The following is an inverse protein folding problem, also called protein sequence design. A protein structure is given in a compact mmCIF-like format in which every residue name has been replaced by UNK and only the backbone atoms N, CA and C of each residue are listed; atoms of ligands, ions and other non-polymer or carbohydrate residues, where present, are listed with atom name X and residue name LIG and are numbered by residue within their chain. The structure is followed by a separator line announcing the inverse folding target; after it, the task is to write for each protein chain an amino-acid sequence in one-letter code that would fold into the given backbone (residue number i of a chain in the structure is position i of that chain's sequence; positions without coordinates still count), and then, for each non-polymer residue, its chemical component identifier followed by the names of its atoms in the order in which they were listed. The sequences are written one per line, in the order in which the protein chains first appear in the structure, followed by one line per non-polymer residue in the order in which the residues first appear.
data_IF_281672031976
#
_entry.id   IF_281672031976
#
_cell.length_a   1.000
_cell.length_b   1.000
_cell.length_c   1.000
_cell.angle_alpha   90.00
_cell.angle_beta   90.00
_cell.angle_gamma   90.00
#
_symmetry.space_group_name_H-M   'P 1'
#
loop_
_entity.id
_entity.type
_entity.pdbx_description
1 polymer ?
#
# COMPACT_ATOMS: atom_id res chain seq x y z
N UNK A 1 -17.30 11.01 -14.94
CA UNK A 1 -16.48 10.11 -14.95
C UNK A 1 -16.34 9.81 -13.35
N UNK A 2 -17.02 8.57 -12.60
CA UNK A 2 -16.20 7.82 -11.47
C UNK A 2 -15.44 7.12 -11.38
N UNK A 3 -14.64 7.19 -10.41
CA UNK A 3 -14.01 6.33 -10.24
C UNK A 3 -13.55 5.13 -8.85
N UNK A 4 -14.18 4.00 -9.18
CA UNK A 4 -14.81 2.57 -8.35
C UNK A 4 -13.94 2.51 -7.51
N UNK A 5 -12.16 2.42 -7.52
CA UNK A 5 -11.18 1.57 -7.09
C UNK A 5 -10.02 2.27 -7.30
N UNK A 6 -8.99 2.53 -6.32
CA UNK A 6 -7.57 2.57 -6.61
C UNK A 6 -6.60 1.48 -6.06
N UNK A 7 -5.50 1.30 -7.45
CA UNK A 7 -4.63 0.54 -7.37
C UNK A 7 -3.70 1.27 -7.13
N UNK A 8 -2.77 1.33 -6.24
CA UNK A 8 -1.38 1.76 -5.78
C UNK A 8 -0.24 0.69 -5.62
N UNK A 9 1.08 1.34 -6.41
CA UNK A 9 2.37 0.49 -6.37
C UNK A 9 2.93 1.94 -5.83
N UNK A 10 3.82 1.93 -4.80
CA UNK A 10 4.86 2.87 -4.76
C UNK A 10 6.03 2.52 -4.07
N UNK A 11 7.14 3.15 -3.94
CA UNK A 11 8.35 3.07 -3.54
C UNK A 11 8.67 3.35 -1.52
N UNK A 12 7.59 4.04 -1.41
CA UNK A 12 7.86 4.20 -0.09
C UNK A 12 6.51 3.40 1.20
N UNK A 13 6.89 2.93 1.90
CA UNK A 13 6.09 2.33 2.98
C UNK A 13 4.83 3.18 3.61
N UNK A 14 3.78 2.81 3.55
CA UNK A 14 2.70 3.97 4.23
C UNK A 14 1.82 4.36 3.30
N UNK A 15 2.02 4.47 2.02
CA UNK A 15 1.82 5.50 0.83
C UNK A 15 -0.20 5.11 0.72
N UNK A 16 -0.09 3.55 0.71
CA UNK A 16 -1.37 3.23 0.63
C UNK A 16 -2.64 3.54 1.56
N UNK A 17 -1.84 3.55 2.57
CA UNK A 17 -2.17 4.05 4.33
C UNK A 17 -2.88 5.33 4.44
N UNK A 18 -1.98 6.14 3.62
CA UNK A 18 -2.19 7.83 3.81
C UNK A 18 -3.17 7.84 2.72
N UNK A 19 -3.61 7.20 1.36
CA UNK A 19 -4.28 7.70 0.08
C UNK A 19 -5.55 7.26 0.94
N UNK A 20 -6.03 5.90 1.83
CA UNK A 20 -7.22 5.28 2.12
C UNK A 20 -7.75 6.14 2.96
N UNK A 21 -6.62 7.21 3.97
CA UNK A 21 -7.43 8.21 4.54
C UNK A 21 -7.77 9.58 3.78
N UNK A 22 -7.91 9.43 2.61
CA UNK A 22 -8.48 10.95 1.91
C UNK A 22 -9.18 10.59 0.77
N UNK A 23 -9.69 9.12 0.82
CA UNK A 23 -10.80 8.70 0.04
C UNK A 23 -11.79 7.95 -0.02
N UNK A 24 -13.07 7.82 -0.34
CA UNK A 24 -14.21 6.70 -0.04
C UNK A 24 -14.79 5.70 -0.68
N UNK A 25 -13.40 5.81 -1.58
CA UNK A 25 -13.43 4.47 -2.31
C UNK A 25 -12.48 3.06 -1.59
N UNK A 26 -12.44 2.32 -2.27
CA UNK A 26 -11.23 0.71 -2.07
C UNK A 26 -9.88 0.99 -2.82
N UNK A 27 -8.95 0.99 -1.82
CA UNK A 27 -7.35 1.23 -2.03
C UNK A 27 -7.01 -0.20 -2.08
N UNK A 28 -6.45 -0.57 -3.17
CA UNK A 28 -5.51 -1.70 -3.14
C UNK A 28 -4.24 -1.60 -3.38
N UNK A 29 -3.65 -2.29 -1.93
CA UNK A 29 -2.01 -2.31 -2.18
C UNK A 29 -1.41 -3.55 -2.85
N UNK A 30 -0.63 -2.01 -4.32
CA UNK A 30 0.19 -3.39 -5.15
C UNK A 30 1.47 -3.56 -4.82
N UNK A 31 2.11 -3.11 -3.61
CA UNK A 31 3.18 -2.70 -3.25
C UNK A 31 4.06 -1.40 -3.19
N UNK A 32 4.03 -1.09 -1.82
CA UNK A 32 4.56 -0.25 -1.16
C UNK A 32 6.07 -0.19 -0.78
N UNK A 33 6.87 0.81 -0.57
CA UNK A 33 8.46 0.71 0.08
C UNK A 33 8.78 -0.39 0.69
N UNK A 34 9.98 -0.97 0.33
CA UNK A 34 10.82 -2.29 0.94
C UNK A 34 10.43 -2.29 2.26
N UNK A 35 9.69 -3.53 2.54
CA UNK A 35 9.54 -4.52 3.77
C UNK A 35 11.46 -4.62 4.04
N UNK A 36 12.44 -4.29 4.83
CA UNK A 36 13.69 -4.42 4.59
C UNK A 36 13.36 -5.60 4.87
N UNK A 37 13.79 -6.91 3.86
CA UNK A 37 14.55 -7.74 4.02
C UNK A 37 16.04 -7.89 4.38
N UNK A 38 16.35 -8.17 5.10
CA UNK A 38 17.69 -9.03 4.60
C UNK A 38 17.43 -10.58 5.22
N UNK A 39 16.39 -10.99 6.39
CA UNK A 39 16.58 -12.25 6.32
C UNK A 39 15.51 -12.56 7.87
N UNK A 40 14.72 -11.99 8.25
CA UNK A 40 13.60 -11.85 9.43
C UNK A 40 11.98 -12.27 9.13
N UNK A 41 11.89 -13.09 8.16
CA UNK A 41 10.31 -13.46 7.87
C UNK A 41 10.24 -14.96 8.43
N UNK A 42 11.31 -15.90 9.01
CA UNK A 42 11.10 -16.39 9.85
C UNK A 42 11.54 -16.55 11.05
N UNK A 43 11.04 -16.18 12.03
CA UNK A 43 10.61 -16.70 13.63
C UNK A 43 8.87 -15.47 14.49
N UNK A 44 8.53 -16.51 14.33
CA UNK A 44 7.53 -16.33 15.37
C UNK A 44 6.00 -15.78 14.74
#
# INVERSE_FOLDING_TARGET
MKVDLIVIRHSDSGTVRMVDGFVNIPVINAGDGKHQHPTQAYQT
#
